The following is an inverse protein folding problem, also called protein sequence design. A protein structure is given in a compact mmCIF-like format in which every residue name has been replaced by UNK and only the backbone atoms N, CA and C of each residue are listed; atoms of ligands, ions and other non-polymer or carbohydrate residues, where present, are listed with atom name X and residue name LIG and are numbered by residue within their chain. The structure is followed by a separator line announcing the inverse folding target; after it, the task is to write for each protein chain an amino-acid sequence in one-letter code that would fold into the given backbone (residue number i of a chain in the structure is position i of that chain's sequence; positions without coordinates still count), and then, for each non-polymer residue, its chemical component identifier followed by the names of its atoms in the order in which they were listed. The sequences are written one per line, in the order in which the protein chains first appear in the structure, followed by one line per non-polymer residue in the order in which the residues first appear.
data_IF_192880466369
#
_entry.id   IF_192880466369
#
_cell.length_a   1.000
_cell.length_b   1.000
_cell.length_c   1.000
_cell.angle_alpha   90.00
_cell.angle_beta   90.00
_cell.angle_gamma   90.00
#
_symmetry.space_group_name_H-M   'P 1'
#
loop_
_entity.id
_entity.type
_entity.pdbx_description
1 polymer ?
#
# COMPACT_ATOMS: atom_id res chain seq x y z
N UNK A 1 -8.48 22.65 55.22
CA UNK A 1 -6.99 21.74 55.79
C UNK A 1 -7.52 20.41 55.91
N UNK A 2 -6.87 19.47 55.93
CA UNK A 2 -5.31 18.89 54.82
C UNK A 2 -5.61 17.60 54.26
N UNK A 3 -4.95 18.10 52.98
CA UNK A 3 -4.20 16.92 52.39
C UNK A 3 -4.74 15.57 52.51
N UNK A 4 -4.53 14.75 51.65
CA UNK A 4 -3.86 13.73 50.77
C UNK A 4 -3.92 12.82 49.59
N UNK A 5 -4.19 13.70 48.49
CA UNK A 5 -4.38 12.65 47.44
C UNK A 5 -2.50 12.17 46.65
N UNK A 6 -1.94 10.92 47.16
CA UNK A 6 -1.07 10.12 46.84
C UNK A 6 -1.30 9.07 46.29
N UNK A 7 -1.20 8.94 45.09
CA UNK A 7 -0.87 7.91 43.95
C UNK A 7 -0.43 8.65 42.91
N UNK A 8 0.74 8.92 42.76
CA UNK A 8 1.77 8.70 41.66
C UNK A 8 2.34 8.04 41.33
N UNK A 9 1.47 6.57 40.67
CA UNK A 9 2.18 5.37 40.25
C UNK A 9 2.28 5.97 38.73
N UNK A 10 3.81 6.10 38.28
CA UNK A 10 4.77 6.19 37.58
C UNK A 10 4.95 4.96 36.73
N UNK A 11 4.49 4.61 35.95
CA UNK A 11 5.10 2.96 35.58
C UNK A 11 6.66 2.91 35.48
N UNK A 12 7.20 2.30 36.32
CA UNK A 12 8.62 2.12 35.87
C UNK A 12 9.44 1.73 34.39
N UNK A 13 8.40 1.13 33.70
CA UNK A 13 8.38 0.61 32.33
C UNK A 13 9.02 1.83 31.35
N UNK A 14 9.00 3.50 31.64
CA UNK A 14 8.81 4.59 30.79
C UNK A 14 10.49 5.20 30.78
N UNK A 15 11.73 4.56 31.72
CA UNK A 15 12.37 5.15 32.07
C UNK A 15 14.25 4.94 31.11
N UNK A 16 13.55 4.83 29.47
CA UNK A 16 14.64 4.54 28.50
C UNK A 16 15.27 5.84 28.25
N UNK A 17 16.45 6.12 28.47
CA UNK A 17 17.24 7.30 28.11
C UNK A 17 17.18 7.40 26.50
N UNK A 18 16.52 8.42 26.11
CA UNK A 18 15.89 8.52 24.85
C UNK A 18 17.37 9.41 24.13
N UNK A 19 18.04 8.83 22.96
CA UNK A 19 19.12 8.92 22.50
C UNK A 19 19.17 10.47 21.75
N UNK A 20 20.23 11.05 21.73
CA UNK A 20 20.15 12.40 21.10
C UNK A 20 20.20 11.91 19.31
N UNK A 21 20.49 10.85 18.69
CA UNK A 21 20.09 10.64 17.23
C UNK A 21 18.71 10.14 17.16
N UNK A 22 17.97 9.68 18.24
CA UNK A 22 16.13 9.23 18.00
C UNK A 22 15.50 10.70 17.61
N UNK A 23 16.11 11.13 18.39
CA UNK A 23 15.73 12.98 19.03
C UNK A 23 15.51 13.21 17.42
N UNK A 24 17.05 13.39 16.83
CA UNK A 24 17.29 13.62 15.31
C UNK A 24 16.35 13.30 14.72
N UNK A 25 16.34 12.36 14.39
CA UNK A 25 15.72 11.29 13.33
C UNK A 25 14.09 11.70 13.41
N UNK A 26 13.59 12.07 14.36
CA UNK A 26 12.04 12.30 14.88
C UNK A 26 12.01 14.22 14.39
N UNK A 27 13.06 14.73 14.37
CA UNK A 27 12.97 16.03 13.88
C UNK A 27 13.23 16.05 12.26
N UNK A 28 13.81 15.03 11.33
CA UNK A 28 13.89 14.43 10.20
C UNK A 28 12.44 14.40 10.33
N UNK A 29 12.28 13.35 10.43
CA UNK A 29 10.50 13.03 9.85
C UNK A 29 9.53 14.14 10.00
N UNK A 30 9.71 14.93 11.08
CA UNK A 30 8.70 15.68 11.11
C UNK A 30 8.54 16.53 10.15
N UNK A 31 10.00 17.15 9.72
CA UNK A 31 10.44 17.81 8.65
C UNK A 31 10.18 17.57 7.04
N UNK A 32 10.27 16.17 6.98
CA UNK A 32 9.72 15.70 5.54
C UNK A 32 8.31 15.53 5.64
N UNK A 33 7.60 15.08 6.45
CA UNK A 33 5.89 15.44 6.67
C UNK A 33 5.39 17.00 6.26
N UNK A 34 6.54 17.97 7.14
CA UNK A 34 5.98 19.44 6.84
C UNK A 34 6.16 20.05 5.36
N UNK A 35 6.69 19.76 4.49
CA UNK A 35 7.21 19.22 3.25
C UNK A 35 6.61 18.14 1.95
N UNK A 36 6.21 17.25 2.71
CA UNK A 36 5.18 16.68 1.83
C UNK A 36 4.35 17.20 1.29
N UNK A 37 4.78 16.74 -0.18
CA UNK A 37 4.04 17.38 -1.43
C UNK A 37 3.01 16.21 -2.55
N UNK A 38 2.61 16.19 -3.37
CA UNK A 38 1.98 15.43 -4.38
C UNK A 38 3.65 14.94 -5.13
N UNK A 39 4.40 16.47 -5.65
CA UNK A 39 5.59 16.30 -6.43
C UNK A 39 6.63 15.60 -5.89
N UNK A 40 6.62 15.41 -4.27
CA UNK A 40 7.82 14.76 -3.78
C UNK A 40 7.14 13.37 -3.52
N UNK A 41 6.40 12.61 -3.18
CA UNK A 41 5.91 11.24 -2.92
C UNK A 41 6.39 10.66 -3.90
N UNK A 42 5.94 8.71 -3.62
CA UNK A 42 5.98 7.82 -4.48
C UNK A 42 5.39 7.54 -5.33
N UNK A 43 4.03 8.03 -5.81
CA UNK A 43 2.93 7.93 -6.76
C UNK A 43 3.79 7.83 -8.28
N UNK A 44 3.92 7.05 -8.91
CA UNK A 44 3.45 6.90 -10.59
C UNK A 44 3.21 8.49 -11.33
N UNK A 45 4.06 8.22 -12.50
CA UNK A 45 3.51 9.72 -13.01
C UNK A 45 1.98 9.22 -13.69
N UNK A 46 2.03 8.38 -14.10
CA UNK A 46 0.14 7.90 -14.98
C UNK A 46 -0.90 8.24 -13.51
N UNK A 47 -0.29 7.98 -11.85
CA UNK A 47 -1.18 7.56 -11.00
C UNK A 47 -1.42 9.47 -10.17
N UNK A 48 -0.20 10.14 -10.65
CA UNK A 48 -0.49 11.69 -9.96
C UNK A 48 -0.54 12.05 -10.91
N UNK A 49 -0.97 11.91 -12.68
CA UNK A 49 -1.97 12.69 -13.38
C UNK A 49 -3.27 12.83 -13.15
N UNK A 50 -3.91 10.91 -12.85
CA UNK A 50 -5.14 10.73 -12.81
C UNK A 50 -5.53 11.43 -11.52
N UNK A 51 -4.46 11.55 -10.58
CA UNK A 51 -5.49 12.52 -9.14
C UNK A 51 -5.61 14.01 -9.53
N UNK A 52 -4.55 14.63 -10.41
CA UNK A 52 -4.89 16.22 -10.83
C UNK A 52 -5.85 16.12 -11.56
N UNK A 53 -6.01 15.14 -12.78
CA UNK A 53 -7.14 15.41 -13.32
C UNK A 53 -7.95 14.30 -13.39
N UNK A 54 -9.30 13.85 -12.28
CA UNK A 54 -9.72 12.78 -12.63
C UNK A 54 -10.46 13.07 -13.85
N UNK A 55 -11.13 11.62 -14.43
CA UNK A 55 -11.89 11.58 -15.02
C UNK A 55 -13.36 11.98 -14.78
N UNK A 56 -13.82 12.94 -15.86
CA UNK A 56 -15.22 13.35 -15.43
C UNK A 56 -16.74 12.23 -16.52
N UNK A 57 -15.87 11.25 -17.34
CA UNK A 57 -16.81 10.76 -17.98
C UNK A 57 -17.06 9.01 -17.52
N UNK A 58 -18.47 8.78 -17.16
CA UNK A 58 -18.92 7.48 -16.64
C UNK A 58 -17.95 6.62 -17.05
N UNK A 59 -17.55 5.49 -16.14
CA UNK A 59 -17.05 3.98 -16.55
C UNK A 59 -17.72 3.50 -17.63
N UNK A 60 -17.40 2.84 -18.89
CA UNK A 60 -17.65 2.24 -19.86
C UNK A 60 -17.01 0.62 -19.84
N UNK A 61 -18.03 -0.19 -19.44
CA UNK A 61 -17.48 -1.71 -19.30
C UNK A 61 -18.03 -2.45 -20.12
N UNK A 62 -18.54 -1.92 -21.45
CA UNK A 62 -19.52 -2.51 -22.37
C UNK A 62 -18.65 -3.85 -23.46
N UNK A 63 -17.25 -4.35 -22.86
CA UNK A 63 -16.42 -5.36 -23.54
C UNK A 63 -17.29 -6.44 -22.32
N UNK A 64 -17.63 -7.28 -23.15
CA UNK A 64 -18.18 -8.44 -22.90
C UNK A 64 -17.28 -9.23 -21.93
N UNK A 65 -15.98 -9.44 -22.46
CA UNK A 65 -14.72 -10.04 -21.65
C UNK A 65 -14.15 -9.33 -20.85
N UNK A 66 -14.08 -8.12 -20.81
CA UNK A 66 -13.71 -6.93 -19.81
C UNK A 66 -14.78 -6.99 -18.20
N UNK A 67 -16.18 -7.25 -18.77
CA UNK A 67 -17.27 -7.18 -18.27
C UNK A 67 -17.37 -8.22 -17.51
N UNK A 68 -17.18 -9.66 -18.05
CA UNK A 68 -17.34 -11.13 -17.12
C UNK A 68 -15.97 -11.25 -16.35
N UNK A 69 -14.95 -10.55 -16.94
CA UNK A 69 -13.89 -11.37 -16.15
C UNK A 69 -13.70 -9.59 -14.79
N UNK A 70 -14.22 -8.75 -14.53
CA UNK A 70 -14.28 -7.87 -13.61
C UNK A 70 -15.02 -8.58 -12.58
N UNK A 71 -16.40 -9.34 -12.91
CA UNK A 71 -17.23 -10.00 -12.29
C UNK A 71 -16.79 -11.11 -11.80
N UNK A 72 -15.97 -11.86 -12.39
CA UNK A 72 -15.33 -13.06 -11.98
C UNK A 72 -14.08 -12.78 -10.86
N UNK A 73 -13.35 -11.49 -11.07
CA UNK A 73 -12.57 -10.81 -9.60
C UNK A 73 -13.07 -10.40 -8.94
N UNK A 74 -14.24 -9.79 -8.70
CA UNK A 74 -14.82 -9.46 -7.67
C UNK A 74 -15.35 -10.51 -6.84
N UNK A 75 -16.01 -11.67 -7.50
CA UNK A 75 -16.45 -12.80 -6.95
C UNK A 75 -15.29 -13.65 -6.36
N UNK A 76 -14.17 -13.66 -6.92
CA UNK A 76 -12.84 -14.25 -6.19
C UNK A 76 -11.82 -13.10 -5.36
N UNK A 77 -12.64 -11.55 -5.01
CA UNK A 77 -11.56 -11.15 -4.26
C UNK A 77 -10.90 -11.60 -2.83
N UNK A 78 -11.67 -13.11 -2.66
CA UNK A 78 -11.16 -13.38 -1.11
C UNK A 78 -10.34 -14.48 -1.63
N UNK A 79 -10.19 -14.92 -3.11
CA UNK A 79 -9.49 -16.20 -3.05
C UNK A 79 -8.25 -15.85 -3.58
N UNK A 80 -7.43 -17.39 -3.97
CA UNK A 80 -5.99 -17.26 -3.91
C UNK A 80 -6.13 -16.87 -5.63
N UNK A 81 -4.95 -16.53 -6.69
CA UNK A 81 -4.65 -16.46 -7.79
C UNK A 81 -5.27 -17.60 -8.73
N UNK A 82 -4.50 -18.87 -8.10
CA UNK A 82 -5.19 -20.39 -8.59
C UNK A 82 -6.93 -20.87 -8.31
N UNK A 83 -7.36 -20.15 -7.56
CA UNK A 83 -8.82 -19.80 -7.94
C UNK A 83 -9.07 -19.09 -8.85
N UNK A 84 -9.19 -18.15 -8.98
CA UNK A 84 -9.19 -17.37 -9.93
C UNK A 84 -9.27 -18.03 -11.54
N UNK A 85 -7.69 -18.25 -11.49
CA UNK A 85 -7.38 -19.74 -12.77
C UNK A 85 -7.88 -20.70 -13.11
N UNK A 86 -8.80 -21.06 -12.37
CA UNK A 86 -9.50 -22.04 -12.50
C UNK A 86 -10.67 -22.14 -12.68
N UNK A 87 -11.11 -21.32 -12.39
CA UNK A 87 -12.64 -20.82 -13.06
C UNK A 87 -12.60 -20.07 -14.03
N UNK A 88 -11.99 -19.18 -14.45
CA UNK A 88 -11.32 -19.22 -15.86
C UNK A 88 -11.31 -20.01 -16.96
N UNK A 89 -10.27 -20.73 -16.36
CA UNK A 89 -10.23 -22.21 -17.37
C UNK A 89 -11.49 -22.85 -17.52
N UNK A 90 -12.14 -23.14 -16.40
CA UNK A 90 -13.58 -23.55 -16.60
C UNK A 90 -14.50 -23.31 -17.63
N UNK A 91 -14.48 -21.84 -17.51
CA UNK A 91 -15.68 -21.19 -18.27
C UNK A 91 -15.06 -21.16 -19.88
N UNK A 92 -13.56 -21.26 -20.11
CA UNK A 92 -12.90 -21.25 -21.67
C UNK A 92 -13.24 -22.30 -22.03
N UNK A 93 -13.12 -23.71 -21.22
CA UNK A 93 -13.45 -24.76 -21.57
C UNK A 93 -14.80 -25.43 -22.20
N UNK A 94 -15.32 -24.73 -21.74
CA UNK A 94 -17.47 -24.39 -22.08
C UNK A 94 -17.48 -23.72 -23.05
N UNK A 95 -16.53 -22.63 -23.04
CA UNK A 95 -17.10 -21.56 -24.14
C UNK A 95 -15.67 -20.96 -24.97
N UNK A 96 -15.04 -21.69 -25.69
CA UNK A 96 -13.74 -21.15 -26.37
C UNK A 96 -13.90 -19.95 -27.29
N UNK A 97 -14.35 -19.99 -27.54
CA UNK A 97 -15.02 -18.92 -28.71
C UNK A 97 -14.77 -16.89 -27.93
N UNK A 98 -14.69 -17.66 -26.80
CA UNK A 98 -15.05 -15.86 -25.88
C UNK A 98 -13.86 -15.54 -25.18
N UNK A 99 -12.93 -14.51 -24.46
CA UNK A 99 -12.61 -14.27 -24.19
C UNK A 99 -12.30 -14.00 -22.62
N UNK A 100 -11.47 -14.31 -21.81
CA UNK A 100 -11.50 -13.80 -19.84
C UNK A 100 -10.05 -13.76 -19.88
N UNK A 101 -9.95 -12.16 -19.23
CA UNK A 101 -8.32 -11.88 -18.95
C UNK A 101 -7.91 -12.53 -17.74
N UNK A 102 -6.74 -12.61 -18.14
CA UNK A 102 -5.72 -12.91 -16.63
C UNK A 102 -5.97 -12.27 -15.92
N UNK A 103 -5.98 -12.82 -14.44
CA UNK A 103 -5.77 -12.16 -13.18
C UNK A 103 -5.10 -10.64 -12.98
N UNK A 104 -3.79 -10.79 -13.21
CA UNK A 104 -2.81 -9.52 -13.52
C UNK A 104 -3.61 -8.53 -14.67
N UNK A 105 -4.37 -8.70 -15.74
CA UNK A 105 -4.84 -7.79 -16.53
C UNK A 105 -5.89 -7.36 -16.08
N UNK A 106 -6.72 -7.99 -15.50
CA UNK A 106 -8.15 -7.44 -14.80
C UNK A 106 -8.04 -6.59 -13.53
N UNK A 107 -7.06 -6.61 -12.60
CA UNK A 107 -6.13 -6.07 -11.62
C UNK A 107 -5.48 -4.47 -12.29
N UNK A 108 -5.25 -4.87 -13.57
CA UNK A 108 -4.55 -3.66 -13.95
C UNK A 108 -5.48 -2.40 -14.45
N UNK A 109 -6.56 -3.37 -15.10
CA UNK A 109 -7.93 -2.40 -15.85
C UNK A 109 -8.52 -1.94 -14.64
N UNK A 110 -8.52 -2.35 -13.00
CA UNK A 110 -9.44 -1.88 -11.95
C UNK A 110 -8.53 -0.90 -11.15
N UNK A 111 -7.34 -0.89 -11.57
CA UNK A 111 -6.54 0.26 -11.19
C UNK A 111 -6.68 1.05 -11.98
N UNK A 112 -6.67 0.80 -13.21
CA UNK A 112 -6.83 2.23 -14.24
C UNK A 112 -8.15 2.71 -14.24
N UNK A 113 -9.27 1.83 -14.27
CA UNK A 113 -10.80 2.75 -14.28
C UNK A 113 -11.26 3.20 -12.79
N UNK A 114 -10.69 2.72 -11.82
CA UNK A 114 -10.70 3.41 -10.17
C UNK A 114 -10.01 4.54 -9.84
N UNK A 115 -8.56 4.34 -10.84
CA UNK A 115 -7.44 5.55 -10.38
C UNK A 115 -6.84 5.21 -8.91
N UNK A 116 -7.39 4.00 -8.09
CA UNK A 116 -6.47 3.42 -6.94
C UNK A 116 -5.35 2.49 -7.09
N UNK A 117 -4.24 3.40 -7.14
CA UNK A 117 -3.05 2.49 -7.05
C UNK A 117 -2.38 2.48 -6.20
N UNK A 118 -2.13 1.55 -5.30
CA UNK A 118 -1.00 1.35 -3.97
C UNK A 118 0.40 1.83 -3.93
N UNK A 119 0.79 2.55 -2.95
CA UNK A 119 2.12 2.70 -2.75
C UNK A 119 2.61 1.69 -2.43
N UNK A 120 3.51 1.23 -2.78
CA UNK A 120 4.71 0.08 -2.05
C UNK A 120 6.02 0.70 -1.33
N UNK A 121 5.98 0.43 -0.24
CA UNK A 121 7.32 0.82 0.78
C UNK A 121 7.75 -0.25 1.34
N UNK A 122 8.99 -0.41 0.85
CA UNK A 122 9.64 -1.42 1.39
C UNK A 122 9.64 -1.73 3.10
N UNK A 123 9.70 -2.66 4.26
CA UNK A 123 9.66 -2.82 5.12
C UNK A 123 10.56 -4.14 5.49
N UNK A 124 11.40 -3.81 7.11
CA UNK A 124 12.04 -4.98 7.42
C UNK A 124 10.72 -6.21 8.40
N UNK A 125 11.29 -7.24 7.60
CA UNK A 125 10.92 -8.75 7.89
C UNK A 125 10.49 -9.14 9.54
N UNK A 126 11.16 -8.54 10.90
CA UNK A 126 10.98 -8.25 12.04
C UNK A 126 10.20 -7.61 12.35
N UNK A 127 10.89 -6.22 12.35
CA UNK A 127 10.64 -5.14 13.35
C UNK A 127 9.36 -4.22 12.65
N UNK A 128 8.58 -4.62 11.58
CA UNK A 128 7.97 -3.98 10.34
C UNK A 128 8.55 -2.27 10.22
N UNK A 129 10.04 -2.10 10.34
CA UNK A 129 10.29 -0.53 10.30
C UNK A 129 10.05 -0.11 9.08
N UNK A 130 9.70 0.70 8.86
CA UNK A 130 9.59 0.64 6.94
C UNK A 130 10.79 1.91 6.79
N UNK A 131 11.09 1.17 5.58
CA UNK A 131 12.34 2.32 4.77
C UNK A 131 11.82 3.23 3.53
N UNK A 132 11.26 4.17 4.41
CA UNK A 132 10.57 5.60 4.10
C UNK A 132 11.58 6.86 4.88
N UNK A 133 11.65 7.49 4.16
CA UNK A 133 11.62 9.30 4.65
C UNK A 133 12.87 9.14 4.63
N UNK A 134 13.75 9.47 6.10
CA UNK A 134 14.71 9.99 6.92
C UNK A 134 15.42 8.12 6.82
N UNK A 135 14.77 7.23 6.44
CA UNK A 135 15.03 5.77 6.13
C UNK A 135 15.44 5.15 4.57
N UNK A 136 14.66 5.72 3.51
CA UNK A 136 14.99 5.11 2.39
C UNK A 136 16.17 4.50 2.14
N UNK A 137 16.93 4.85 2.31
CA UNK A 137 18.25 4.56 1.70
C UNK A 137 18.78 4.03 2.94
N UNK A 138 17.99 3.27 3.67
CA UNK A 138 19.16 2.21 4.67
C UNK A 138 18.28 1.11 3.70
N UNK A 139 20.20 0.01 3.84
CA UNK A 139 19.94 -0.93 3.68
C UNK A 139 19.75 -2.43 4.84
N UNK A 140 19.77 -1.91 6.06
CA UNK A 140 19.13 -2.62 7.21
C UNK A 140 18.82 -1.92 8.13
N UNK A 141 17.16 -2.53 8.40
CA UNK A 141 16.74 -2.31 9.55
C UNK A 141 17.98 -1.51 11.09
N UNK A 142 17.17 -0.37 11.06
CA UNK A 142 17.42 0.00 12.66
C UNK A 142 17.70 -0.23 13.65
N UNK A 143 16.27 -1.24 13.76
CA UNK A 143 16.02 -1.72 15.08
C UNK A 143 16.43 -3.36 15.26
N UNK A 144 16.66 -4.61 14.19
CA UNK A 144 16.89 -5.83 14.43
C UNK A 144 17.95 -5.67 13.37
N UNK A 145 18.55 -5.26 12.97
CA UNK A 145 19.53 -5.12 11.85
C UNK A 145 19.45 -5.97 10.93
N UNK A 146 18.35 -6.59 10.62
CA UNK A 146 18.08 -7.59 9.41
C UNK A 146 18.59 -6.82 8.21
N UNK A 147 19.00 -7.11 7.21
CA UNK A 147 19.15 -6.55 6.03
C UNK A 147 17.79 -6.36 5.23
N UNK A 148 17.58 -5.13 4.03
CA UNK A 148 16.29 -4.75 4.03
C UNK A 148 15.92 -5.72 2.37
N UNK A 149 16.89 -6.62 2.02
CA UNK A 149 16.47 -7.36 0.60
C UNK A 149 16.80 -8.69 1.13
N UNK A 150 16.15 -9.51 0.65
CA UNK A 150 16.11 -10.67 0.78
C UNK A 150 17.05 -11.08 0.06
N UNK A 151 17.84 -12.67 -0.32
CA UNK A 151 18.96 -12.95 -0.63
C UNK A 151 18.65 -13.20 -2.25
N UNK A 152 17.16 -13.16 -2.97
CA UNK A 152 16.43 -13.23 -4.00
C UNK A 152 16.43 -11.68 -4.70
N UNK A 153 16.73 -10.78 -3.81
CA UNK A 153 16.30 -9.61 -4.11
C UNK A 153 14.66 -8.95 -4.12
N UNK A 154 14.02 -9.89 -2.97
CA UNK A 154 12.76 -9.52 -3.06
C UNK A 154 12.66 -8.70 -1.22
N UNK A 155 11.94 -8.33 -0.99
CA UNK A 155 11.30 -7.35 0.01
C UNK A 155 10.85 -7.39 0.58
N UNK A 156 9.98 -7.42 2.29
CA UNK A 156 8.92 -7.12 2.43
C UNK A 156 8.34 -5.96 2.31
N UNK A 157 6.91 -5.24 2.05
CA UNK A 157 6.25 -4.09 1.95
C UNK A 157 5.06 -3.32 2.50
N UNK A 158 5.31 -2.49 2.40
CA UNK A 158 3.58 -1.97 3.05
C UNK A 158 2.87 -1.83 1.96
N UNK A 159 1.36 -2.01 2.04
CA UNK A 159 0.46 -1.48 1.15
C UNK A 159 -0.01 0.27 1.83
N UNK A 160 -0.15 1.03 1.06
CA UNK A 160 -0.41 2.33 1.54
C UNK A 160 -1.58 2.39 0.02
N UNK A 161 -2.75 2.45 0.61
CA UNK A 161 -4.02 2.92 -0.52
C UNK A 161 -3.86 4.92 -0.21
N UNK A 162 -3.27 5.13 -1.31
CA UNK A 162 -3.59 6.64 -1.15
C UNK A 162 -5.33 7.03 -0.95
N UNK A 163 -5.71 7.75 -0.01
CA UNK A 163 -6.63 8.73 0.07
C UNK A 163 -7.07 9.27 -0.69
N UNK A 164 -6.49 10.29 -1.63
CA UNK A 164 -6.93 11.01 -2.95
C UNK A 164 -7.52 10.46 -4.22
N UNK A 165 -7.69 9.34 -4.39
CA UNK A 165 -7.68 8.52 -5.47
C UNK A 165 -9.29 7.80 -4.72
N UNK A 166 -9.15 7.37 -3.56
CA UNK A 166 -10.40 7.22 -3.30
C UNK A 166 -11.54 8.09 -3.32
N UNK A 167 -11.51 9.39 -2.78
CA UNK A 167 -12.14 10.23 -2.95
C UNK A 167 -12.78 10.59 -4.09
N UNK A 168 -12.30 10.77 -4.56
CA UNK A 168 -12.99 10.83 -6.21
C UNK A 168 -13.75 9.86 -7.14
N UNK A 169 -13.21 8.68 -6.59
CA UNK A 169 -14.03 7.33 -6.93
C UNK A 169 -15.72 7.66 -6.01
N UNK A 170 -15.55 8.35 -4.64
CA UNK A 170 -17.05 8.53 -4.30
C UNK A 170 -17.71 9.40 -4.93
#
# INVERSE_FOLDING_TARGET
DSETDSNTGADPSLTTPVKVQELQTALDFIEAVKNASLDNGDLDEDALDRLRNPSHEPLDVSDPAELYSLSLFLATTHGSEEQYNALRDAYLQRHPENEVLTLAKIKRKVAEWSGVVPILSHMCRDSCMAFTGPYADLDACKICKQPRFFPDGSAHTFYTIPLGPQIQAL
#
